data_IF_011442653330
#
_entry.id   IF_011442653330
#
_cell.length_a   1.000
_cell.length_b   1.000
_cell.length_c   1.000
_cell.angle_alpha   90.00
_cell.angle_beta   90.00
_cell.angle_gamma   90.00
#
_symmetry.space_group_name_H-M   'P 1'
#
loop_
_entity.id
_entity.type
_entity.pdbx_description
1 polymer ?
#
# COMPACT_ATOMS: atom_id res chain seq x y z
N UNK A 1 -18.70 -36.01 -49.94
CA UNK A 1 -18.49 -34.95 -49.32
C UNK A 1 -17.92 -35.00 -48.18
N UNK A 2 -16.21 -34.78 -47.80
CA UNK A 2 -15.74 -34.93 -46.60
C UNK A 2 -15.31 -33.53 -46.35
N UNK A 3 -16.44 -32.87 -45.70
CA UNK A 3 -15.36 -31.56 -45.29
C UNK A 3 -16.04 -31.32 -43.70
N UNK A 4 -16.17 -32.13 -42.66
CA UNK A 4 -16.55 -31.74 -41.32
C UNK A 4 -14.46 -32.06 -40.71
N UNK A 5 -13.65 -31.01 -41.40
CA UNK A 5 -12.80 -31.92 -40.91
C UNK A 5 -12.57 -30.77 -39.43
N UNK A 6 -12.00 -31.67 -38.03
CA UNK A 6 -11.94 -31.42 -37.08
C UNK A 6 -11.74 -30.18 -36.88
N UNK A 7 -12.04 -28.85 -36.78
CA UNK A 7 -12.30 -27.56 -36.17
C UNK A 7 -10.48 -27.71 -35.04
N UNK A 8 -9.49 -27.53 -35.15
CA UNK A 8 -8.29 -27.73 -34.75
C UNK A 8 -9.11 -26.80 -33.22
N UNK A 9 -9.13 -27.22 -32.18
CA UNK A 9 -9.57 -25.97 -30.69
C UNK A 9 -7.72 -25.76 -30.90
N UNK A 10 -8.05 -23.95 -30.82
CA UNK A 10 -6.70 -22.91 -30.52
C UNK A 10 -6.06 -23.61 -29.82
N UNK A 11 -5.05 -23.74 -30.03
CA UNK A 11 -3.76 -23.95 -28.97
C UNK A 11 -3.91 -23.11 -27.60
N UNK A 12 -4.31 -21.80 -28.05
CA UNK A 12 -4.40 -20.91 -27.00
C UNK A 12 -5.44 -21.22 -26.33
N UNK A 13 -6.32 -21.63 -26.34
CA UNK A 13 -7.64 -21.78 -25.86
C UNK A 13 -7.00 -22.78 -24.39
N UNK A 14 -6.38 -23.63 -24.88
CA UNK A 14 -5.67 -24.99 -24.44
C UNK A 14 -4.97 -24.42 -22.87
N UNK A 15 -3.84 -23.59 -23.20
CA UNK A 15 -3.48 -22.88 -22.23
C UNK A 15 -3.56 -22.39 -21.14
N UNK A 16 -4.58 -21.44 -22.00
CA UNK A 16 -5.83 -20.46 -20.59
C UNK A 16 -6.61 -21.52 -20.07
N UNK A 17 -6.84 -22.77 -20.41
CA UNK A 17 -7.96 -23.62 -19.15
C UNK A 17 -7.25 -23.98 -18.52
N UNK A 18 -5.38 -24.62 -18.93
CA UNK A 18 -4.45 -25.11 -18.33
C UNK A 18 -4.32 -24.44 -16.96
N UNK A 19 -4.11 -22.96 -17.36
CA UNK A 19 -3.92 -21.67 -15.91
C UNK A 19 -5.17 -21.44 -15.47
N UNK A 20 -6.16 -21.69 -16.26
CA UNK A 20 -7.45 -21.66 -15.37
C UNK A 20 -7.98 -22.37 -13.86
N UNK A 21 -7.19 -24.19 -14.25
CA UNK A 21 -6.98 -25.19 -13.67
C UNK A 21 -5.91 -24.66 -12.38
N UNK A 22 -4.96 -23.98 -12.58
CA UNK A 22 -4.18 -24.20 -11.53
C UNK A 22 -4.08 -22.55 -10.89
N UNK A 23 -5.00 -21.74 -11.36
CA UNK A 23 -5.34 -20.81 -10.48
C UNK A 23 -6.34 -20.81 -9.49
N UNK A 24 -7.21 -22.37 -10.22
CA UNK A 24 -8.58 -22.69 -9.02
C UNK A 24 -7.77 -23.48 -8.18
N UNK A 25 -6.93 -24.28 -8.21
CA UNK A 25 -6.27 -25.04 -7.10
C UNK A 25 -5.68 -24.10 -6.16
N UNK A 26 -4.87 -23.00 -6.74
CA UNK A 26 -3.92 -21.91 -6.12
C UNK A 26 -4.91 -21.38 -4.92
N UNK A 27 -6.18 -20.89 -5.88
CA UNK A 27 -6.91 -19.90 -4.95
C UNK A 27 -7.66 -20.99 -4.01
N UNK A 28 -8.08 -22.47 -4.10
CA UNK A 28 -9.04 -23.34 -2.97
C UNK A 28 -7.14 -23.61 -1.57
N UNK A 29 -6.06 -23.54 -2.30
CA UNK A 29 -5.19 -23.73 -1.23
C UNK A 29 -4.80 -22.94 -0.41
N UNK A 30 -4.86 -21.48 -1.35
CA UNK A 30 -4.56 -19.99 -0.67
C UNK A 30 -6.14 -19.81 0.41
N UNK A 31 -6.72 -20.16 0.14
CA UNK A 31 -8.45 -19.77 1.30
C UNK A 31 -8.37 -20.75 2.11
N UNK A 32 -8.02 -22.04 2.00
CA UNK A 32 -7.67 -22.91 3.10
C UNK A 32 -6.51 -22.84 4.45
N UNK A 33 -5.47 -21.94 3.24
CA UNK A 33 -4.59 -21.29 4.09
C UNK A 33 -4.63 -20.30 4.99
N UNK A 34 -5.36 -19.32 4.68
CA UNK A 34 -6.05 -18.23 5.01
C UNK A 34 -6.88 -18.39 6.36
N UNK A 35 -8.26 -19.70 6.01
CA UNK A 35 -8.81 -19.82 7.22
C UNK A 35 -8.11 -20.24 8.63
N UNK A 36 -7.28 -21.39 8.09
CA UNK A 36 -5.99 -21.86 9.16
C UNK A 36 -5.56 -20.59 9.84
N UNK A 37 -4.91 -19.40 8.83
CA UNK A 37 -4.21 -18.55 9.37
C UNK A 37 -4.99 -17.75 10.96
N UNK A 38 -6.26 -17.90 10.02
CA UNK A 38 -7.53 -16.96 10.95
C UNK A 38 -7.72 -17.71 12.00
N UNK A 39 -8.05 -19.04 11.75
CA UNK A 39 -7.79 -19.75 13.15
C UNK A 39 -7.32 -19.19 14.25
N UNK A 40 -6.00 -19.98 13.75
CA UNK A 40 -4.62 -19.64 14.51
C UNK A 40 -4.71 -18.46 15.40
N UNK A 41 -4.60 -17.38 14.58
CA UNK A 41 -4.66 -16.06 15.24
C UNK A 41 -5.76 -15.90 16.17
N UNK A 42 -7.39 -16.02 15.61
CA UNK A 42 -7.84 -16.20 16.38
C UNK A 42 -7.80 -16.88 17.95
N UNK A 43 -7.33 -18.21 17.92
CA UNK A 43 -7.37 -19.01 19.19
C UNK A 43 -6.32 -18.17 20.09
N UNK A 44 -5.08 -18.17 19.42
CA UNK A 44 -4.18 -17.43 20.29
C UNK A 44 -4.85 -15.59 21.02
N UNK A 45 -4.92 -15.20 20.25
CA UNK A 45 -5.39 -14.09 20.43
C UNK A 45 -6.36 -14.27 22.19
N UNK A 46 -7.56 -15.16 21.84
CA UNK A 46 -7.89 -15.94 23.18
C UNK A 46 -6.93 -16.26 24.39
N UNK A 47 -6.39 -17.22 23.83
CA UNK A 47 -5.36 -17.65 24.66
C UNK A 47 -4.72 -16.63 25.50
N UNK A 48 -3.65 -15.91 24.88
CA UNK A 48 -2.88 -14.59 25.47
C UNK A 48 -4.07 -13.92 26.16
N UNK A 49 -4.97 -13.35 25.69
CA UNK A 49 -6.08 -12.31 26.46
C UNK A 49 -6.28 -12.91 27.96
N UNK A 50 -6.51 -14.57 28.06
CA UNK A 50 -7.08 -15.23 29.14
C UNK A 50 -5.56 -14.79 30.16
N UNK A 51 -4.40 -15.51 29.57
CA UNK A 51 -3.24 -15.69 30.18
C UNK A 51 -2.83 -14.21 30.59
N UNK A 52 -2.95 -12.90 30.11
CA UNK A 52 -3.04 -11.55 30.46
C UNK A 52 -3.72 -11.34 31.46
N UNK A 53 -4.97 -11.75 31.43
CA UNK A 53 -5.91 -11.59 32.56
C UNK A 53 -5.68 -12.01 33.77
N UNK A 54 -5.26 -13.34 34.07
CA UNK A 54 -4.30 -13.95 35.04
C UNK A 54 -3.23 -13.66 35.93
N UNK A 55 -2.55 -13.00 34.85
CA UNK A 55 -1.11 -12.34 35.32
C UNK A 55 -1.83 -11.01 36.04
N UNK A 56 -2.83 -10.25 35.51
CA UNK A 56 -3.27 -8.91 36.06
C UNK A 56 -4.38 -9.16 37.00
N UNK A 57 -4.77 -10.12 37.22
CA UNK A 57 -5.04 -10.39 38.53
C UNK A 57 -4.35 -10.95 39.86
N UNK A 58 -3.29 -11.88 39.23
CA UNK A 58 -2.04 -12.03 40.51
C UNK A 58 -1.74 -10.68 40.91
N UNK A 59 -1.40 -9.63 40.18
CA UNK A 59 -0.48 -8.60 40.22
C UNK A 59 -1.46 -6.96 40.93
N UNK A 60 -3.01 -7.10 40.73
CA UNK A 60 -3.86 -6.19 40.79
C UNK A 60 -2.88 -4.73 40.35
N UNK A 61 -3.73 -3.72 41.15
CA UNK A 61 -3.36 -2.53 41.08
C UNK A 61 -2.40 -1.69 40.58
N UNK A 62 -0.99 -2.74 40.50
CA UNK A 62 0.23 -1.92 40.50
C UNK A 62 -0.01 -2.00 38.58
N UNK A 63 -0.46 -3.07 37.71
CA UNK A 63 0.06 -2.86 36.47
C UNK A 63 -0.65 -1.79 35.86
N UNK A 64 -1.81 -1.33 36.60
CA UNK A 64 -2.78 0.20 36.02
C UNK A 64 -1.88 1.08 36.71
N UNK A 65 -1.36 1.18 37.49
CA UNK A 65 -0.54 2.29 38.18
C UNK A 65 0.92 2.87 37.24
N UNK A 66 1.27 1.38 36.84
CA UNK A 66 2.68 1.47 36.17
C UNK A 66 2.21 1.75 34.28
N UNK A 67 0.67 2.03 34.39
CA UNK A 67 0.96 1.89 32.48
C UNK A 67 1.45 3.33 32.10
N UNK A 68 1.13 4.38 32.81
CA UNK A 68 1.58 5.47 32.23
C UNK A 68 3.15 5.56 31.85
N UNK A 69 3.77 4.90 32.47
CA UNK A 69 5.51 5.03 32.40
C UNK A 69 5.95 4.14 31.27
N UNK A 70 5.15 3.13 31.01
CA UNK A 70 5.20 2.04 29.73
C UNK A 70 5.09 2.90 28.37
N UNK A 71 3.47 3.63 28.96
CA UNK A 71 3.39 3.89 27.42
C UNK A 71 4.44 5.35 27.06
N UNK A 72 4.81 5.91 27.78
CA UNK A 72 6.25 7.13 27.59
C UNK A 72 7.04 6.76 27.67
N UNK A 73 7.37 5.44 27.59
CA UNK A 73 8.82 4.71 27.35
C UNK A 73 8.42 4.44 25.99
N UNK A 74 7.55 3.71 25.54
CA UNK A 74 7.03 3.49 24.33
C UNK A 74 7.40 4.49 23.00
N UNK A 75 6.45 5.81 23.79
CA UNK A 75 6.51 7.11 23.05
C UNK A 75 7.98 7.20 22.85
N UNK A 76 8.73 7.39 24.34
CA UNK A 76 10.06 8.06 24.10
C UNK A 76 10.71 6.70 22.83
N UNK A 77 10.85 5.35 22.78
CA UNK A 77 11.24 4.73 21.88
C UNK A 77 11.14 5.17 20.64
N UNK A 78 9.61 5.28 19.83
CA UNK A 78 9.10 6.06 18.90
C UNK A 78 9.83 7.27 18.34
N UNK A 79 9.91 8.09 19.39
CA UNK A 79 10.42 9.58 19.08
C UNK A 79 12.36 9.46 19.00
N UNK A 80 12.76 8.53 19.33
CA UNK A 80 14.01 8.21 19.35
C UNK A 80 14.17 7.79 18.13
N UNK A 81 13.87 6.71 17.13
CA UNK A 81 13.82 6.39 16.12
C UNK A 81 13.29 7.54 14.94
N UNK A 82 12.41 8.08 15.20
CA UNK A 82 11.95 9.26 14.44
C UNK A 82 13.20 10.39 14.09
N UNK A 83 13.80 10.77 15.42
CA UNK A 83 14.82 11.69 15.55
C UNK A 83 16.06 10.71 14.82
N UNK A 84 16.56 9.41 14.84
CA UNK A 84 17.57 8.95 13.87
C UNK A 84 17.21 9.17 12.80
N UNK A 85 16.32 8.79 12.10
CA UNK A 85 15.79 9.01 10.64
C UNK A 85 15.72 10.05 10.45
N UNK A 86 15.32 11.07 11.29
CA UNK A 86 15.85 12.76 10.79
C UNK A 86 17.36 12.91 10.66
N UNK A 87 18.23 12.60 11.56
CA UNK A 87 19.80 12.76 11.59
C UNK A 87 20.15 11.81 10.25
N UNK A 88 19.36 10.64 10.02
CA UNK A 88 19.76 10.47 8.66
C UNK A 88 19.57 11.21 7.46
N UNK A 89 18.42 11.35 7.43
CA UNK A 89 17.94 12.36 6.61
C UNK A 89 18.72 13.76 6.62
N UNK A 90 19.42 14.17 7.29
CA UNK A 90 20.01 15.56 7.41
C UNK A 90 21.61 15.32 6.98
N UNK A 91 21.98 13.98 7.33
CA UNK A 91 23.57 13.50 6.87
C UNK A 91 23.49 13.37 5.78
N UNK A 92 22.45 12.48 5.11
CA UNK A 92 22.26 12.89 3.80
C UNK A 92 22.26 13.56 2.83
N UNK A 93 21.29 14.42 3.24
CA UNK A 93 21.68 15.75 2.64
C UNK A 93 22.68 16.72 2.46
N UNK A 94 23.71 16.92 3.80
CA UNK A 94 24.92 17.58 4.29
C UNK A 94 25.76 16.29 2.86
N UNK A 95 25.87 15.50 2.52
CA UNK A 95 26.32 14.89 1.20
C UNK A 95 26.41 15.29 0.42
N UNK A 96 24.94 15.47 -0.16
CA UNK A 96 24.43 15.86 -1.38
C UNK A 96 25.20 17.18 -1.66
N UNK A 97 25.14 18.72 -0.49
CA UNK A 97 25.44 19.53 -0.81
C UNK A 97 26.86 19.70 -0.58
N UNK A 98 27.62 18.56 0.09
CA UNK A 98 29.12 19.00 0.08
C UNK A 98 29.67 18.55 -1.66
N UNK A 99 28.77 17.49 -2.21
CA UNK A 99 28.89 16.99 -3.75
C UNK A 99 28.75 18.25 -4.42
N UNK A 100 28.14 18.72 -4.53
CA UNK A 100 27.49 19.42 -5.57
C UNK A 100 28.42 21.02 -5.34
N UNK A 101 28.73 21.10 -4.05
CA UNK A 101 29.61 22.62 -4.16
C UNK A 101 30.89 21.84 -4.69
N UNK A 102 31.57 20.75 -4.60
CA UNK A 102 32.73 19.78 -5.11
C UNK A 102 33.01 20.02 -6.44
N UNK A 103 31.43 19.80 -6.92
CA UNK A 103 31.16 19.89 -8.38
C UNK A 103 31.46 21.57 -8.91
N UNK A 104 30.84 21.92 -8.40
CA UNK A 104 31.23 23.35 -8.56
C UNK A 104 32.20 24.10 -8.55
N UNK A 105 33.34 23.50 -8.09
CA UNK A 105 34.55 23.73 -7.42
C UNK A 105 35.30 23.57 -8.24
N UNK A 106 35.23 22.02 -8.45
CA UNK A 106 36.23 21.05 -9.63
C UNK A 106 35.65 21.79 -11.09
N UNK A 107 34.95 22.38 -11.62
CA UNK A 107 34.00 22.97 -12.66
C UNK A 107 35.07 24.50 -12.62
N UNK A 108 34.90 25.19 -11.80
CA UNK A 108 36.05 26.53 -11.16
C UNK A 108 37.46 26.38 -11.48
N UNK A 109 38.24 25.42 -11.38
CA UNK A 109 39.18 24.85 -11.30
C UNK A 109 39.16 24.76 -12.79
N UNK A 110 39.23 23.91 -13.39
CA UNK A 110 38.93 23.68 -14.93
C UNK A 110 39.00 24.62 -15.42
N UNK A 111 38.28 26.01 -15.60
CA UNK A 111 38.12 26.87 -15.95
C UNK A 111 38.98 27.58 -15.87
N UNK A 112 39.51 27.73 -14.69
CA UNK A 112 40.99 28.75 -14.59
C UNK A 112 42.36 27.71 -15.22
N UNK A 113 41.95 26.49 -15.28
CA UNK A 113 43.07 25.90 -16.11
C UNK A 113 43.32 26.26 -17.75
N UNK A 114 41.96 26.83 -18.25
CA UNK A 114 41.79 26.85 -19.60
C UNK A 114 42.00 27.39 -20.32
N UNK A 115 42.77 28.68 -19.79
CA UNK A 115 42.37 30.53 -19.85
C UNK A 115 42.90 30.75 -21.10
N UNK A 116 43.64 29.53 -22.12
CA UNK A 116 43.85 30.23 -23.33
C UNK A 116 42.56 29.75 -24.72
N UNK A 117 41.75 29.24 -24.42
CA UNK A 117 40.63 28.88 -25.31
C UNK A 117 39.39 29.54 -24.24
N UNK A 118 39.23 30.73 -24.93
CA UNK A 118 38.31 31.82 -24.43
C UNK A 118 36.88 31.95 -25.01
N UNK A 119 36.56 30.48 -25.89
CA UNK A 119 35.24 30.36 -26.58
C UNK A 119 34.26 30.33 -24.98
N UNK A 120 33.24 31.37 -24.55
CA UNK A 120 32.53 31.09 -23.59
C UNK A 120 31.68 29.60 -24.16
N UNK A 121 31.58 28.51 -23.78
CA UNK A 121 31.30 27.53 -24.47
C UNK A 121 30.22 27.32 -24.08
N UNK A 122 28.72 27.60 -24.87
CA UNK A 122 27.45 27.44 -24.24
C UNK A 122 27.14 25.97 -23.21
N UNK A 123 27.16 25.37 -23.54
CA UNK A 123 27.81 24.22 -22.38
C UNK A 123 27.90 23.74 -21.35
N UNK A 124 29.38 25.01 -21.50
CA UNK A 124 29.89 25.07 -19.64
C UNK A 124 29.40 26.15 -19.52
N UNK A 125 28.35 26.60 -19.72
CA UNK A 125 27.54 27.91 -18.70
C UNK A 125 26.41 27.43 -18.83
N UNK A 126 25.87 26.41 -19.32
CA UNK A 126 24.23 25.44 -18.94
C UNK A 126 24.62 24.58 -17.77
N UNK A 127 25.92 24.05 -18.10
CA UNK A 127 26.62 23.17 -17.00
C UNK A 127 26.84 23.83 -15.37
N UNK A 128 27.19 24.38 -15.50
CA UNK A 128 27.42 25.68 -14.64
C UNK A 128 26.12 26.26 -13.97
N UNK A 129 25.09 26.38 -14.67
CA UNK A 129 23.79 26.86 -14.21
C UNK A 129 22.82 25.99 -13.84
N UNK A 130 23.16 24.94 -14.02
CA UNK A 130 22.59 23.71 -13.79
C UNK A 130 22.87 22.64 -12.39
N UNK A 131 24.50 23.19 -12.14
CA UNK A 131 25.13 22.48 -11.21
C UNK A 131 24.90 24.27 -9.75
N UNK A 132 24.51 25.06 -10.53
CA UNK A 132 23.85 25.83 -9.42
C UNK A 132 22.72 25.73 -8.78
N UNK A 133 21.71 25.32 -9.84
CA UNK A 133 20.52 25.24 -9.02
C UNK A 133 20.47 24.01 -8.28
N UNK A 134 21.15 22.89 -8.56
CA UNK A 134 21.51 21.72 -7.94
C UNK A 134 22.24 21.99 -6.36
N UNK A 135 23.11 22.84 -6.17
CA UNK A 135 23.19 23.38 -4.68
C UNK A 135 22.30 24.29 -4.44
N UNK A 136 21.62 25.29 -4.98
CA UNK A 136 20.53 25.91 -4.13
C UNK A 136 19.38 25.05 -3.42
N UNK A 137 19.40 24.00 -4.63
CA UNK A 137 18.52 22.98 -4.12
C UNK A 137 18.60 22.21 -2.84
N UNK A 138 19.93 21.46 -2.63
CA UNK A 138 20.50 20.79 -1.92
C UNK A 138 21.21 21.70 -0.76
N UNK A 139 21.54 23.02 -0.42
CA UNK A 139 21.19 24.22 0.21
C UNK A 139 19.95 24.19 1.06
N UNK A 140 18.48 24.11 0.21
CA UNK A 140 17.36 24.54 0.89
C UNK A 140 16.83 22.70 1.40
N UNK A 141 16.88 21.35 0.98
CA UNK A 141 16.48 20.33 1.38
C UNK A 141 17.46 20.16 2.51
N UNK A 142 19.05 20.79 2.63
CA UNK A 142 19.71 20.57 4.07
C UNK A 142 19.21 21.21 4.99
N UNK A 143 19.08 22.38 4.87
CA UNK A 143 18.08 23.38 5.77
C UNK A 143 17.22 22.71 6.03
N UNK A 144 15.77 22.27 5.52
CA UNK A 144 14.71 21.54 5.55
C UNK A 144 14.97 20.46 6.78
N UNK A 145 15.88 19.76 6.45
CA UNK A 145 16.04 18.52 6.99
C UNK A 145 16.79 18.52 8.56
N UNK A 146 17.26 19.51 8.56
CA UNK A 146 17.99 20.16 10.03
C UNK A 146 17.29 20.55 10.47
N UNK A 147 16.24 21.05 10.35
CA UNK A 147 15.24 22.03 11.05
C UNK A 147 14.33 20.74 11.46
N UNK A 148 13.96 19.81 10.84
CA UNK A 148 13.46 18.85 11.51
C UNK A 148 14.15 17.33 12.63
N UNK A 149 15.40 17.33 12.02
CA UNK A 149 16.40 17.03 12.79
C UNK A 149 16.12 17.46 14.01
N UNK A 150 16.19 18.77 14.16
CA UNK A 150 16.31 19.52 15.60
C UNK A 150 14.96 19.27 16.32
N UNK A 151 13.67 19.55 15.35
CA UNK A 151 12.65 19.41 15.64
C UNK A 151 12.19 18.30 16.85
N UNK A 152 12.97 17.43 15.76
CA UNK A 152 12.46 15.49 16.10
C UNK A 152 13.30 15.40 17.32
N UNK A 153 14.83 15.84 17.51
CA UNK A 153 15.29 15.70 18.95
C UNK A 153 14.69 16.48 20.32
N UNK A 154 14.05 17.63 19.77
CA UNK A 154 13.49 18.34 21.15
C UNK A 154 12.19 16.92 21.71
N UNK A 155 11.60 16.81 20.70
CA UNK A 155 10.34 15.71 20.88
C UNK A 155 10.87 14.70 21.78
N UNK A 156 11.82 13.85 21.13
CA UNK A 156 12.55 12.76 21.73
C UNK A 156 13.15 13.40 23.19
N UNK A 157 13.97 14.47 23.58
CA UNK A 157 14.10 15.22 24.94
C UNK A 157 13.06 15.16 25.90
N UNK A 158 11.81 15.75 25.15
CA UNK A 158 11.02 15.58 26.29
C UNK A 158 9.82 14.63 26.74
N UNK A 159 10.46 13.56 25.66
CA UNK A 159 9.88 11.82 25.61
C UNK A 159 10.81 11.33 27.24
N UNK A 160 12.12 12.09 27.00
CA UNK A 160 13.01 10.46 27.87
C UNK A 160 12.57 11.26 29.43
N UNK A 161 12.58 13.09 29.46
CA UNK A 161 12.58 13.41 30.82
C UNK A 161 11.20 12.93 31.72
N UNK A 162 10.10 12.57 30.66
CA UNK A 162 8.98 12.36 30.96
C UNK A 162 9.18 11.17 31.46
N UNK A 163 9.36 9.98 30.99
CA UNK A 163 10.52 9.20 31.32
C UNK A 163 10.77 9.06 32.61
N UNK A 164 11.67 10.02 32.48
CA UNK A 164 13.00 9.76 34.28
C UNK A 164 11.83 10.58 35.20
N UNK A 165 10.97 11.20 34.58
CA UNK A 165 9.92 11.37 36.11
C UNK A 165 9.30 10.56 36.58
N UNK A 166 8.65 9.60 35.55
CA UNK A 166 7.70 8.80 35.71
C UNK A 166 8.23 7.30 36.42
N UNK A 167 9.71 7.13 35.98
CA UNK A 167 10.43 6.06 36.63
C UNK A 167 10.91 6.73 38.06
N UNK A 168 10.86 7.90 38.39
CA UNK A 168 11.15 8.06 39.63
C UNK A 168 10.19 8.16 40.62
N UNK A 169 8.75 8.53 39.89
CA UNK A 169 7.64 8.61 40.78
C UNK A 169 7.39 7.17 41.15
N UNK A 170 7.04 5.76 40.58
CA UNK A 170 6.19 4.59 40.07
C UNK A 170 7.45 3.44 40.65
N UNK A 171 8.50 4.07 40.87
CA UNK A 171 9.82 2.67 40.96
C UNK A 171 9.23 1.50 41.76
N UNK A 172 8.15 1.24 42.21
CA UNK A 172 7.81 0.12 42.99
C UNK A 172 6.89 -0.22 42.09
N UNK A 173 6.11 0.16 42.03
CA UNK A 173 4.92 -0.28 41.01
C UNK A 173 5.41 -0.55 39.67
N UNK A 174 6.54 -0.33 39.21
CA UNK A 174 7.17 -0.74 37.76
C UNK A 174 8.05 -2.28 38.25
N UNK A 175 8.47 -2.14 38.82
CA UNK A 175 9.16 -3.72 39.17
C UNK A 175 7.91 -4.85 39.15
N UNK A 176 7.11 -4.29 40.16
CA UNK A 176 6.03 -5.19 40.26
C UNK A 176 5.24 -5.33 39.05
N UNK A 177 5.15 -4.63 37.88
CA UNK A 177 4.19 -4.89 37.06
C UNK A 177 4.52 -5.10 36.08
N UNK A 178 6.25 -5.53 35.88
CA UNK A 178 7.42 -5.75 34.74
C UNK A 178 7.21 -6.99 34.12
N UNK A 179 6.42 -8.24 34.77
CA UNK A 179 6.69 -9.67 34.28
C UNK A 179 5.45 -9.69 33.34
N UNK A 180 4.12 -8.70 33.70
CA UNK A 180 2.79 -8.44 33.03
C UNK A 180 3.21 -7.89 31.50
N UNK A 181 4.12 -6.77 31.58
CA UNK A 181 4.29 -5.91 30.69
C UNK A 181 5.39 -6.99 29.69
N UNK A 182 6.07 -7.29 30.07
CA UNK A 182 6.83 -7.94 29.53
C UNK A 182 6.15 -9.40 28.66
N UNK A 183 5.39 -9.87 29.73
CA UNK A 183 4.11 -11.22 28.62
C UNK A 183 3.96 -10.78 27.78
N UNK A 184 3.15 -9.05 27.74
CA UNK A 184 2.25 -8.28 26.90
C UNK A 184 3.12 -8.03 25.62
N UNK A 185 4.41 -7.90 25.78
CA UNK A 185 5.32 -7.48 24.77
C UNK A 185 5.65 -8.66 23.51
N UNK A 186 5.72 -9.99 24.28
CA UNK A 186 5.98 -11.38 23.93
C UNK A 186 4.73 -11.50 22.50
N UNK A 187 3.20 -11.65 23.10
CA UNK A 187 2.33 -12.00 23.24
C UNK A 187 1.49 -10.64 21.64
N UNK A 188 2.24 -9.47 22.22
CA UNK A 188 2.12 -8.28 21.00
C UNK A 188 2.78 -8.61 19.67
N UNK A 189 3.75 -9.45 20.02
CA UNK A 189 4.80 -9.56 19.09
C UNK A 189 4.06 -11.07 17.80
N UNK A 190 4.20 -12.02 18.99
CA UNK A 190 3.28 -13.10 18.05
C UNK A 190 2.15 -13.01 17.40
N UNK A 191 1.05 -11.86 17.65
CA UNK A 191 0.22 -11.44 17.31
C UNK A 191 0.60 -10.80 15.98
N UNK A 192 1.34 -9.69 16.17
CA UNK A 192 1.30 -9.46 14.73
C UNK A 192 2.20 -10.03 13.77
N UNK A 193 3.02 -10.75 13.79
CA UNK A 193 4.09 -11.97 13.22
C UNK A 193 2.30 -12.73 12.34
N UNK A 194 1.67 -13.33 13.74
CA UNK A 194 0.22 -13.56 12.81
C UNK A 194 -0.58 -13.08 11.77
N UNK A 195 -0.56 -11.97 12.42
CA UNK A 195 -1.35 -10.78 11.36
C UNK A 195 -0.90 -10.53 10.16
N UNK A 196 0.50 -10.13 10.06
CA UNK A 196 0.98 -9.95 8.75
C UNK A 196 1.35 -11.30 8.12
N UNK A 197 1.20 -12.78 8.45
CA UNK A 197 1.04 -13.99 7.92
C UNK A 197 -0.38 -13.49 6.97
N UNK A 198 -1.59 -13.61 7.77
CA UNK A 198 -3.31 -13.61 7.47
C UNK A 198 -3.04 -12.43 6.15
N UNK A 199 -2.33 -11.04 6.45
CA UNK A 199 -2.56 -10.51 5.59
C UNK A 199 -1.81 -10.45 4.14
N UNK A 200 -0.67 -10.98 4.44
CA UNK A 200 0.21 -11.64 3.06
C UNK A 200 -0.48 -12.80 2.24
N UNK A 201 -1.29 -13.78 2.56
CA UNK A 201 -2.45 -14.91 2.49
C UNK A 201 -3.59 -14.05 1.66
N UNK A 202 -4.07 -12.90 2.24
CA UNK A 202 -5.55 -11.96 2.03
C UNK A 202 -4.76 -11.48 0.74
N UNK A 203 -3.62 -11.26 0.45
CA UNK A 203 -2.93 -10.19 -1.13
C UNK A 203 -3.09 -11.69 -1.80
N UNK A 204 -2.39 -12.73 -1.45
CA UNK A 204 -2.20 -13.61 -2.46
C UNK A 204 -3.61 -14.42 -2.82
N UNK A 205 -4.13 -14.17 -1.92
CA UNK A 205 -5.51 -15.10 -2.45
C UNK A 205 -6.18 -14.21 -3.76
N UNK A 206 -6.26 -12.23 -3.24
CA UNK A 206 -6.59 -11.29 -3.92
C UNK A 206 -6.08 -11.43 -5.19
N UNK A 207 -4.74 -11.44 -5.58
CA UNK A 207 -3.95 -11.28 -6.58
C UNK A 207 -4.19 -12.81 -7.67
N UNK A 208 -4.00 -13.98 -6.92
CA UNK A 208 -4.84 -15.11 -7.34
C UNK A 208 -5.84 -15.12 -8.38
N UNK A 209 -7.31 -14.52 -7.38
CA UNK A 209 -8.27 -14.36 -7.97
C UNK A 209 -8.04 -13.28 -9.38
N UNK A 210 -7.28 -12.18 -9.26
CA UNK A 210 -7.13 -11.48 -10.20
C UNK A 210 -6.54 -11.79 -11.45
N UNK A 211 -5.22 -13.03 -11.27
CA UNK A 211 -5.39 -13.48 -11.78
C UNK A 211 -5.82 -14.92 -13.06
N UNK A 212 -7.03 -15.06 -12.17
CA UNK A 212 -8.01 -16.20 -12.67
C UNK A 212 -8.95 -15.13 -13.35
N UNK A 213 -9.16 -13.85 -13.05
CA UNK A 213 -10.32 -13.08 -13.76
C UNK A 213 -9.90 -12.37 -14.82
N UNK A 214 -7.96 -12.49 -14.83
CA UNK A 214 -7.76 -11.82 -16.36
C UNK A 214 -7.68 -13.05 -17.31
N UNK A 215 -7.91 -14.56 -16.95
CA UNK A 215 -7.73 -15.69 -17.41
C UNK A 215 -8.71 -15.94 -17.89
N UNK A 216 -9.91 -15.39 -17.21
CA UNK A 216 -11.32 -15.61 -18.20
C UNK A 216 -11.03 -14.46 -19.58
N UNK A 217 -11.02 -13.49 -18.71
CA UNK A 217 -10.85 -12.12 -20.24
C UNK A 217 -10.60 -12.38 -21.16
N UNK A 218 -9.18 -13.10 -21.07
CA UNK A 218 -8.32 -13.90 -22.14
C UNK A 218 -9.27 -14.63 -23.02
N UNK A 219 -9.39 -15.70 -22.37
CA UNK A 219 -10.38 -16.64 -22.92
C UNK A 219 -11.94 -16.41 -23.77
N UNK A 220 -12.18 -15.19 -23.44
CA UNK A 220 -13.40 -14.27 -23.73
C UNK A 220 -13.02 -13.83 -25.03
N UNK A 221 -11.60 -12.88 -25.08
CA UNK A 221 -10.84 -12.44 -26.40
C UNK A 221 -10.65 -12.92 -27.54
N UNK A 222 -10.14 -14.42 -26.80
CA UNK A 222 -9.71 -15.79 -28.04
C UNK A 222 -10.97 -16.02 -28.62
N UNK A 223 -12.31 -16.58 -28.07
CA UNK A 223 -13.71 -16.76 -28.36
C UNK A 223 -14.22 -15.69 -29.47
N UNK A 224 -13.97 -14.60 -29.12
CA UNK A 224 -14.10 -13.24 -30.07
C UNK A 224 -13.64 -13.60 -31.44
N UNK A 225 -12.27 -13.42 -31.11
CA UNK A 225 -11.01 -13.29 -32.27
C UNK A 225 -11.62 -14.80 -33.13
N UNK A 226 -11.75 -15.80 -32.59
CA UNK A 226 -12.01 -16.97 -33.58
C UNK A 226 -13.58 -16.83 -34.05
N UNK A 227 -14.97 -16.05 -33.47
CA UNK A 227 -16.04 -15.67 -33.74
C UNK A 227 -15.60 -14.88 -35.28
N UNK A 228 -15.17 -13.40 -34.90
CA UNK A 228 -15.05 -12.12 -35.84
C UNK A 228 -14.47 -13.14 -36.88
N UNK A 229 -13.67 -14.03 -37.16
CA UNK A 229 -12.11 -14.78 -37.88
C UNK A 229 -13.57 -15.34 -38.80
N UNK A 230 -14.46 -16.29 -37.80
CA UNK A 230 -15.32 -17.15 -38.62
C UNK A 230 -16.55 -16.29 -39.64
N UNK A 231 -16.61 -14.81 -38.93
CA UNK A 231 -17.96 -13.98 -39.78
C UNK A 231 -17.19 -13.68 -40.68
N UNK A 232 -16.32 -13.21 -40.86
CA UNK A 232 -15.42 -12.86 -42.22
C UNK A 232 -15.23 -13.67 -43.27
N UNK A 233 -15.02 -15.31 -42.83
CA UNK A 233 -15.38 -15.97 -43.75
C UNK A 233 -16.52 -16.82 -44.13
N UNK A 234 -17.55 -16.26 -43.84
CA UNK A 234 -18.86 -16.51 -44.34
C UNK A 234 -18.87 -16.16 -45.73
N UNK A 235 -19.68 -16.40 -47.12
CA UNK A 235 -19.47 -16.28 -48.09
C UNK A 235 -21.10 -15.15 -48.15
N UNK A 236 -21.12 -14.23 -49.10
CA UNK A 236 -21.47 -13.29 -48.95
C UNK A 236 -23.00 -13.45 -48.35
N UNK A 237 -23.96 -13.22 -48.02
CA UNK A 237 -25.35 -14.13 -48.05
C UNK A 237 -26.02 -13.07 -48.97
N UNK A 238 -26.65 -14.14 -49.69
CA UNK A 238 -27.69 -13.80 -51.02
C UNK A 238 -28.40 -12.85 -50.37
N UNK A 239 -29.65 -11.68 -51.26
CA UNK A 239 -30.89 -11.64 -50.66
C UNK A 239 -31.27 -12.60 -50.13
N UNK A 240 -32.18 -12.61 -48.98
CA UNK A 240 -32.62 -14.10 -48.51
C UNK A 240 -34.22 -13.61 -48.68
N UNK A 241 -34.65 -14.24 -49.28
CA UNK A 241 -36.42 -13.88 -49.26
C UNK A 241 -36.99 -15.07 -48.43
N UNK A 242 -37.85 -13.93 -47.75
CA UNK A 242 -39.03 -14.22 -46.40
C UNK A 242 -38.68 -15.90 -45.91
N UNK A 243 -38.51 -14.89 -44.28
CA UNK A 243 -39.29 -15.60 -43.03
C UNK A 243 -39.37 -14.32 -42.45
N UNK A 244 -40.48 -14.28 -42.51
CA UNK A 244 -41.59 -12.86 -42.01
C UNK A 244 -41.42 -13.40 -40.19
N UNK A 245 -40.73 -13.45 -39.20
CA UNK A 245 -41.12 -13.62 -37.74
C UNK A 245 -41.83 -12.75 -37.18
N UNK A 246 -42.80 -13.43 -37.15
CA UNK A 246 -44.32 -13.07 -36.31
C UNK A 246 -43.61 -12.72 -34.57
N UNK A 247 -43.94 -11.25 -34.88
CA UNK A 247 -43.20 -10.80 -33.04
C UNK A 247 -44.84 -10.78 -32.59
N UNK A 248 -45.50 -11.70 -32.65
CA UNK A 248 -47.15 -11.91 -32.02
C UNK A 248 -47.14 -13.14 -31.11
N UNK A 249 -46.28 -14.06 -30.52
CA UNK A 249 -46.22 -14.81 -29.79
C UNK A 249 -45.82 -15.07 -28.54
N UNK A 250 -45.14 -13.75 -27.91
CA UNK A 250 -44.64 -14.20 -26.90
C UNK A 250 -45.19 -12.67 -25.11
N UNK A 251 -46.15 -12.61 -25.48
CA UNK A 251 -46.76 -11.46 -24.65
C UNK A 251 -48.16 -12.64 -23.48
N UNK A 252 -47.08 -13.47 -22.71
CA UNK A 252 -47.74 -14.12 -21.96
C UNK A 252 -47.11 -14.76 -21.40
N UNK A 253 -46.18 -14.79 -19.91
CA UNK A 253 -45.57 -15.40 -19.39
C UNK A 253 -45.06 -14.23 -18.40
N UNK A 254 -46.33 -13.43 -17.74
CA UNK A 254 -46.20 -12.38 -16.15
C UNK A 254 -45.70 -12.82 -14.91
N UNK A 255 -44.78 -13.19 -14.66
CA UNK A 255 -44.98 -13.56 -13.24
C UNK A 255 -44.28 -12.89 -12.34
N UNK A 256 -44.83 -11.83 -11.97
CA UNK A 256 -44.90 -10.91 -10.72
C UNK A 256 -44.59 -11.54 -9.69
N UNK A 257 -43.50 -11.33 -9.16
CA UNK A 257 -43.14 -11.96 -7.75
C UNK A 257 -43.54 -10.23 -6.69
N UNK A 258 -44.72 -11.01 -6.10
CA UNK A 258 -45.00 -9.53 -5.37
C UNK A 258 -44.19 -8.71 -4.21
N UNK A 259 -44.01 -7.68 -4.32
CA UNK A 259 -43.18 -7.11 -3.39
C UNK A 259 -43.83 -6.41 -2.20
N UNK A 260 -44.27 -7.47 -1.03
CA UNK A 260 -44.47 -6.73 0.11
C UNK A 260 -44.34 -7.54 1.23
N UNK A 261 -42.82 -7.83 1.43
CA UNK A 261 -42.65 -7.44 3.15
C UNK A 261 -41.05 -6.85 2.92
N UNK A 262 -41.57 -5.19 3.51
CA UNK A 262 -40.41 -4.41 4.06
C UNK A 262 -41.28 -4.09 4.81
N UNK A 263 -40.51 -4.71 6.51
CA UNK A 263 -41.81 -4.69 7.77
C UNK A 263 -40.61 -4.94 8.72
N UNK A 264 -39.72 -3.89 9.22
CA UNK A 264 -39.33 -3.23 10.31
C UNK A 264 -39.07 -4.55 11.26
N UNK A 265 -37.62 -4.50 11.51
CA UNK A 265 -36.75 -4.92 12.95
C UNK A 265 -36.89 -3.24 13.43
N UNK A 266 -37.23 -3.57 14.40
CA UNK A 266 -37.08 -2.98 15.44
C UNK A 266 -36.28 -2.78 16.34
N UNK A 267 -35.58 -1.77 16.54
CA UNK A 267 -34.11 -1.68 17.15
C UNK A 267 -35.22 -0.84 18.61
N UNK A 268 -35.20 -1.76 19.58
CA UNK A 268 -35.65 -1.22 21.01
C UNK A 268 -34.80 -1.31 22.06
N UNK A 269 -33.97 -0.75 22.33
CA UNK A 269 -32.47 -1.01 23.28
C UNK A 269 -33.14 -0.75 24.97
N UNK A 270 -33.14 -1.93 25.48
CA UNK A 270 -33.30 -2.09 27.24
C UNK A 270 -31.72 -2.12 27.75
N UNK A 271 -32.73 -1.14 28.20
CA UNK A 271 -31.66 -0.82 29.67
C UNK A 271 -31.47 -1.43 30.37
N UNK A 272 -30.22 -2.13 31.05
CA UNK A 272 -29.89 -2.51 32.45
C UNK A 272 -28.80 -1.95 33.12
N UNK A 273 -29.04 -0.93 33.90
CA UNK A 273 -28.50 -0.60 35.00
C UNK A 273 -28.46 -1.71 35.82
N UNK A 274 -26.92 -1.81 36.24
CA UNK A 274 -26.72 -2.15 37.37
C UNK A 274 -25.30 -2.26 37.92
N UNK A 275 -24.73 -1.36 38.56
CA UNK A 275 -23.29 -1.59 39.17
C UNK A 275 -22.95 -3.03 39.87
N UNK A 276 -21.34 -3.15 39.60
CA UNK A 276 -20.21 -3.32 40.54
C UNK A 276 -18.56 -3.76 40.07
N UNK A 277 -18.10 -3.46 40.74
CA UNK A 277 -16.72 -3.63 40.52
C UNK A 277 -15.57 -2.96 39.12
N UNK A 278 -15.72 -1.62 39.74
CA UNK A 278 -14.32 -0.47 38.56
C UNK A 278 -13.09 -0.93 39.02
N UNK A 279 -12.36 -2.37 38.79
CA UNK A 279 -11.23 -2.79 38.99
C UNK A 279 -11.08 -3.74 37.74
N UNK A 280 -11.71 -4.15 36.81
CA UNK A 280 -11.11 -5.32 36.33
C UNK A 280 -11.74 -5.01 34.78
N UNK A 281 -12.35 -3.62 34.91
CA UNK A 281 -12.91 -3.49 33.16
C UNK A 281 -11.87 -2.48 32.43
N UNK A 282 -10.61 -1.92 33.30
CA UNK A 282 -9.85 -1.31 32.05
C UNK A 282 -8.67 -1.83 31.79
N UNK A 283 -8.96 -3.40 32.21
CA UNK A 283 -7.75 -4.21 31.54
C UNK A 283 -8.00 -5.36 30.88
N UNK A 284 -9.37 -5.63 30.44
CA UNK A 284 -10.29 -6.56 29.49
C UNK A 284 -10.62 -5.43 28.55
N UNK A 285 -10.78 -4.09 28.62
CA UNK A 285 -11.17 -3.15 27.53
C UNK A 285 -9.76 -3.40 26.50
N UNK A 286 -8.81 -2.64 27.11
CA UNK A 286 -7.40 -2.32 26.73
C UNK A 286 -6.62 -3.62 25.45
N UNK A 287 -7.57 -4.79 25.90
CA UNK A 287 -7.38 -6.62 25.37
C UNK A 287 -7.96 -6.29 24.22
N UNK A 288 -9.07 -5.97 24.71
CA UNK A 288 -10.67 -6.05 23.71
C UNK A 288 -10.38 -5.19 22.18
N UNK A 289 -9.91 -3.65 23.20
CA UNK A 289 -9.79 -2.57 22.14
C UNK A 289 -8.52 -2.93 21.22
N UNK A 290 -7.07 -3.36 21.53
CA UNK A 290 -6.17 -4.20 20.65
C UNK A 290 -6.70 -5.09 19.79
N UNK A 291 -7.77 -6.30 20.24
CA UNK A 291 -7.85 -6.54 19.72
C UNK A 291 -9.17 -6.38 18.35
N UNK A 292 -9.80 -5.47 18.76
CA UNK A 292 -10.37 -4.65 17.80
C UNK A 292 -9.66 -3.78 16.45
N UNK A 293 -8.24 -3.00 17.04
CA UNK A 293 -7.75 -2.65 15.98
C UNK A 293 -6.49 -3.71 15.38
N UNK A 294 -6.48 -5.25 15.91
CA UNK A 294 -5.53 -6.69 15.36
C UNK A 294 -7.21 -7.10 14.20
N UNK A 295 -8.28 -7.00 14.56
CA UNK A 295 -9.13 -7.58 13.78
C UNK A 295 -9.62 -7.07 12.31
N UNK A 296 -9.30 -7.79 11.89
CA UNK A 296 -9.62 -7.31 9.77
C UNK A 296 -10.86 -7.78 9.78
N UNK A 297 -12.04 -7.78 10.67
CA UNK A 297 -13.28 -7.81 9.98
C UNK A 297 -14.09 -7.36 9.42
N UNK A 298 -13.43 -6.02 8.95
CA UNK A 298 -14.09 -4.67 8.23
C UNK A 298 -13.48 -4.69 6.26
N UNK A 299 -12.98 -5.78 6.05
CA UNK A 299 -12.65 -5.95 4.62
C UNK A 299 -13.83 -7.07 4.16
N UNK A 300 -14.45 -8.16 4.89
CA UNK A 300 -14.97 -9.02 4.20
C UNK A 300 -16.89 -8.47 3.99
N UNK A 301 -16.67 -7.08 2.86
CA UNK A 301 -18.35 -7.07 2.13
C UNK A 301 -17.66 -7.01 0.54
N UNK A 302 -17.09 -8.02 0.56
CA UNK A 302 -17.02 -8.14 -1.24
C UNK A 302 -18.35 -8.91 -2.31
N UNK A 303 -18.82 -7.99 -2.09
CA UNK A 303 -20.49 -8.27 -2.85
C UNK A 303 -19.97 -8.72 -4.42
N UNK A 304 -20.62 -9.44 -5.01
CA UNK A 304 -20.43 -9.88 -6.58
C UNK A 304 -20.41 -8.71 -7.19
N UNK A 305 -19.50 -9.07 -8.10
CA UNK A 305 -18.75 -7.75 -9.12
C UNK A 305 -19.72 -6.91 -10.42
N UNK A 306 -19.74 -6.29 -10.56
CA UNK A 306 -20.45 -5.08 -11.91
C UNK A 306 -20.66 -6.00 -13.08
N UNK A 307 -22.22 -6.65 -13.72
CA UNK A 307 -22.99 -6.56 -14.94
C UNK A 307 -22.56 -5.34 -15.66
N UNK A 308 -22.15 -5.85 -16.77
CA UNK A 308 -22.50 -4.97 -18.19
C UNK A 308 -22.73 -3.66 -18.64
N UNK A 309 -21.99 -3.02 -19.54
CA UNK A 309 -22.43 -2.03 -20.17
C UNK A 309 -23.50 -2.66 -21.17
N UNK A 310 -24.40 -1.95 -21.39
CA UNK A 310 -25.33 -1.16 -22.58
C UNK A 310 -25.30 -0.11 -23.42
N UNK A 311 -24.51 0.29 -23.84
CA UNK A 311 -24.85 1.21 -24.81
C UNK A 311 -26.15 0.88 -25.54
N UNK A 312 -27.06 1.99 -25.68
CA UNK A 312 -27.78 1.89 -27.03
C UNK A 312 -28.26 3.58 -27.68
N UNK A 313 -28.27 3.77 -28.60
CA UNK A 313 -28.21 5.65 -29.33
C UNK A 313 -30.02 5.45 -29.63
N UNK A 314 -29.95 6.65 -30.10
CA UNK A 314 -30.53 7.77 -30.63
C UNK A 314 -31.55 8.44 -29.81
N UNK A 315 -31.48 10.08 -30.23
CA UNK A 315 -32.28 10.57 -31.94
C UNK A 315 -31.40 11.83 -32.15
N UNK A 316 -31.53 12.51 -33.28
CA UNK A 316 -31.35 13.64 -33.89
C UNK A 316 -31.99 15.12 -33.51
N UNK A 317 -31.28 16.24 -33.69
CA UNK A 317 -31.79 17.26 -34.60
C UNK A 317 -31.54 18.49 -34.09
N UNK A 318 -30.68 19.10 -35.74
CA UNK A 318 -29.99 20.40 -35.57
C UNK A 318 -30.09 21.71 -34.76
N UNK A 319 -29.17 22.18 -34.50
CA UNK A 319 -29.09 23.59 -34.92
C UNK A 319 -27.86 24.36 -34.75
N UNK A 320 -27.09 25.37 -35.17
CA UNK A 320 -26.42 26.12 -35.97
C UNK A 320 -25.64 26.74 -34.96
N UNK A 321 -24.49 27.18 -34.00
CA UNK A 321 -23.72 28.64 -33.98
C UNK A 321 -22.32 28.80 -33.80
N UNK A 322 -21.36 28.59 -34.52
CA UNK A 322 -20.42 29.76 -34.68
C UNK A 322 -20.00 30.58 -33.20
N UNK A 323 -18.90 29.93 -32.79
CA UNK A 323 -17.54 31.04 -32.43
C UNK A 323 -16.16 30.74 -32.27
N UNK A 324 -15.21 31.29 -32.89
CA UNK A 324 -13.85 31.35 -33.07
C UNK A 324 -12.61 30.90 -32.38
N UNK A 325 -11.77 30.46 -32.88
CA UNK A 325 -10.74 30.43 -32.68
C UNK A 325 -9.36 30.48 -31.16
N UNK A 326 -8.16 30.31 -31.37
CA UNK A 326 -7.36 29.73 -32.31
C UNK A 326 -6.49 28.40 -31.73
N UNK A 327 -5.97 27.50 -33.00
CA UNK A 327 -5.38 26.89 -32.91
C UNK A 327 -3.03 26.84 -32.49
N UNK A 328 -2.80 25.96 -31.80
CA UNK A 328 -1.61 25.54 -31.69
C UNK A 328 -0.93 24.32 -31.73
N UNK A 329 -0.55 24.08 -32.55
CA UNK A 329 0.65 23.26 -33.28
C UNK A 329 1.44 22.83 -32.36
N UNK A 330 1.86 21.02 -31.90
CA UNK A 330 3.17 21.03 -31.57
C UNK A 330 3.57 19.50 -32.64
N UNK A 331 4.69 19.63 -32.91
CA UNK A 331 5.07 18.49 -34.01
C UNK A 331 5.86 17.52 -32.95
N UNK A 332 6.06 16.20 -33.06
CA UNK A 332 6.32 14.99 -32.81
C UNK A 332 7.87 14.70 -33.04
N UNK A 333 8.38 13.93 -32.39
CA UNK A 333 9.24 12.91 -32.50
C UNK A 333 10.72 13.30 -33.12
N UNK A 334 11.59 12.78 -32.20
CA UNK A 334 12.99 11.62 -32.98
C UNK A 334 13.74 11.25 -31.69
N UNK A 335 13.67 9.94 -31.65
CA UNK A 335 14.94 9.05 -30.75
C UNK A 335 16.19 9.44 -31.01
N UNK A 336 17.14 9.45 -29.93
CA UNK A 336 18.56 9.24 -30.16
C UNK A 336 19.23 8.53 -29.30
N UNK A 337 20.12 7.53 -29.39
CA UNK A 337 20.79 6.19 -28.46
C UNK A 337 21.89 7.07 -27.47
N UNK A 338 21.62 5.27 -26.31
CA UNK A 338 22.47 5.17 -25.40
C UNK A 338 23.68 4.54 -25.77
N UNK A 339 25.11 5.49 -25.62
CA UNK A 339 26.04 4.58 -25.47
C UNK A 339 26.73 3.97 -23.64
N UNK A 340 26.85 2.55 -24.03
CA UNK A 340 27.19 1.82 -22.97
C UNK A 340 28.94 2.21 -22.70
N UNK A 341 29.60 2.65 -21.50
CA UNK A 341 31.08 2.21 -21.15
C UNK A 341 31.57 1.67 -19.67
N UNK A 342 32.02 0.88 -20.24
CA UNK A 342 32.49 -0.13 -18.94
C UNK A 342 33.37 0.45 -17.89
N UNK A 343 33.46 -0.08 -16.61
CA UNK A 343 33.99 0.23 -15.34
C UNK A 343 35.76 -0.21 -15.50
N UNK A 344 36.64 0.25 -14.93
CA UNK A 344 37.58 -0.65 -13.99
C UNK A 344 37.67 -0.16 -12.85
N UNK A 345 37.78 -0.99 -11.39
CA UNK A 345 38.83 -1.18 -10.57
C UNK A 345 39.38 -0.50 -9.46
N UNK A 346 38.74 -0.48 -8.30
CA UNK A 346 39.81 -0.43 -7.08
C UNK A 346 40.49 0.33 -6.58
N UNK A 347 40.62 0.81 -5.40
CA UNK A 347 41.36 1.59 -4.47
C UNK A 347 40.87 2.06 -3.75
N UNK A 348 42.02 1.20 -2.33
CA UNK A 348 41.81 1.22 -0.64
C UNK A 348 41.87 2.95 -0.54
N UNK A 349 41.60 3.74 0.59
CA UNK A 349 42.26 4.51 1.00
C UNK A 349 41.46 5.11 2.60
N UNK A 350 41.94 4.07 3.56
CA UNK A 350 41.99 4.70 5.54
C UNK A 350 40.88 5.84 5.67
N UNK A 351 40.64 5.59 7.19
CA UNK A 351 40.26 6.10 7.96
C UNK A 351 40.57 7.56 8.28
N UNK A 352 39.61 8.89 8.54
CA UNK A 352 40.27 9.84 9.36
C UNK A 352 38.77 10.23 10.14
N UNK A 353 39.20 9.98 11.71
CA UNK A 353 38.89 10.36 13.02
C UNK A 353 37.94 11.44 12.98
N UNK A 354 36.77 11.76 13.49
CA UNK A 354 36.12 13.47 13.72
C UNK A 354 36.00 12.89 15.38
N UNK A 355 36.40 14.04 15.98
CA UNK A 355 36.36 14.65 17.29
C UNK A 355 34.83 14.96 17.66
N UNK A 356 34.60 14.74 18.91
CA UNK A 356 33.09 15.82 19.58
C UNK A 356 33.63 17.13 19.69
N UNK A 357 33.09 17.81 19.36
CA UNK A 357 32.96 19.42 19.27
C UNK A 357 31.65 19.60 20.55
N UNK A 358 31.74 19.54 21.85
CA UNK A 358 31.20 19.74 22.84
C UNK A 358 30.28 21.11 22.87
N UNK A 359 28.82 21.23 22.49
CA UNK A 359 28.46 22.53 22.45
C UNK A 359 27.53 23.02 24.08
N UNK A 360 28.43 23.81 24.94
CA UNK A 360 28.20 24.21 26.31
C UNK A 360 28.47 25.63 26.69
N UNK A 361 27.71 26.83 25.33
CA UNK A 361 27.55 28.04 26.65
C UNK A 361 26.50 28.61 26.03
#
# INVERSE_FOLDING_TARGET
MDENAGEAVDPRVKDQLEFLNSYTDEINSLELQLDDANATFRNTLSEYSQRLKLIAKKLGKCVRIARPYYEAEEASQAAKLECEEAAIRFHRACGVHKEARETIAMAEKKFDSQKEDYDFDAAWQEMLNRETIKLMNAEALKKESEQEHKRTAQIFSAAVQKVKILEQQLKKEIIKSRPYFEQKKVFLKVLQDLKSRVESLQKAVTDSKASYAACLRNLEMISSEIHERRKLNLPPREPGVGAEWDSKANSEISIHPPLSMLKIWDSDSHLTDSLSSTTETDIAEDLDNLCQDLSLESNLSLSPGPKSLETNFSDVTDKSANVSEPSVSLPSSSQCKKPSFSSPGAGELSDDSFQEVDLNS
#
